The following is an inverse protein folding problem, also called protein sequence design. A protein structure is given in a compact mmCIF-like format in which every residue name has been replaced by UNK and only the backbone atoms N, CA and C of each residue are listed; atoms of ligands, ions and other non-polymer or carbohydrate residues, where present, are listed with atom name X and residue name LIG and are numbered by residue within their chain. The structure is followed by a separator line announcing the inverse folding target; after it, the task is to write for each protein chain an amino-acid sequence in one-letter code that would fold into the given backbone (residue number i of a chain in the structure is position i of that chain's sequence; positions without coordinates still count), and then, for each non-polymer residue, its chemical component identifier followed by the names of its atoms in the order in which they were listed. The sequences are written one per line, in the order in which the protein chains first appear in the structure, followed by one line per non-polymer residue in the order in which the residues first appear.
data_IF_507675224855
#
_entry.id   IF_507675224855
#
_cell.length_a   1.000
_cell.length_b   1.000
_cell.length_c   1.000
_cell.angle_alpha   90.00
_cell.angle_beta   90.00
_cell.angle_gamma   90.00
#
_symmetry.space_group_name_H-M   'P 1'
#
loop_
_entity.id
_entity.type
_entity.pdbx_description
1 polymer ?
#
# COMPACT_ATOMS: atom_id res chain seq x y z
N UNK A 1 -8.66 25.18 0.04
CA UNK A 1 -8.58 23.45 0.29
C UNK A 1 -10.15 23.40 0.46
N UNK A 2 -10.34 22.48 -0.61
CA UNK A 2 -12.26 22.22 -0.46
C UNK A 2 -11.86 20.70 0.73
N UNK A 3 -12.73 21.35 1.42
CA UNK A 3 -13.66 20.30 2.26
C UNK A 3 -13.45 19.04 3.64
N UNK A 4 -13.13 19.76 4.38
CA UNK A 4 -13.17 19.09 5.43
C UNK A 4 -13.20 20.22 6.26
N UNK A 5 -14.76 20.35 6.90
CA UNK A 5 -15.64 21.34 8.25
C UNK A 5 -14.53 20.91 8.96
N UNK A 6 -13.62 22.17 9.79
CA UNK A 6 -13.21 22.00 11.20
C UNK A 6 -14.03 21.24 12.13
N UNK A 7 -14.91 21.38 12.43
CA UNK A 7 -16.21 20.72 13.21
C UNK A 7 -15.90 19.05 13.25
N UNK A 8 -16.11 18.83 11.65
CA UNK A 8 -15.94 17.64 11.17
C UNK A 8 -14.59 16.99 11.51
N UNK A 9 -13.84 17.76 11.31
CA UNK A 9 -12.47 17.07 11.87
C UNK A 9 -12.56 16.93 12.80
N UNK A 10 -12.86 17.90 13.72
CA UNK A 10 -12.82 18.24 15.34
C UNK A 10 -13.47 16.71 16.06
N UNK A 11 -14.81 16.71 15.68
CA UNK A 11 -15.64 15.71 15.81
C UNK A 11 -15.10 14.11 15.57
N UNK A 12 -14.81 13.82 14.24
CA UNK A 12 -14.76 12.48 13.44
C UNK A 12 -13.55 12.39 13.26
N UNK A 13 -12.45 13.13 13.78
CA UNK A 13 -10.99 12.79 13.31
C UNK A 13 -10.56 11.52 14.27
N UNK A 14 -10.84 11.47 15.19
CA UNK A 14 -10.99 10.12 16.61
C UNK A 14 -11.57 8.79 16.54
N UNK A 15 -12.93 8.90 15.16
CA UNK A 15 -13.57 7.57 14.51
C UNK A 15 -12.90 6.72 14.35
N UNK A 16 -12.30 5.59 14.38
CA UNK A 16 -11.93 4.36 14.09
C UNK A 16 -12.73 4.09 13.05
N UNK A 17 -11.89 3.96 11.35
CA UNK A 17 -12.77 3.47 10.20
C UNK A 17 -13.23 1.93 10.69
N UNK A 18 -14.24 1.96 10.18
CA UNK A 18 -14.26 0.03 10.65
C UNK A 18 -13.58 -1.08 9.43
N UNK A 19 -12.93 -1.44 10.22
CA UNK A 19 -11.88 -2.34 9.14
C UNK A 19 -11.47 -3.94 9.31
N UNK A 20 -12.80 -4.27 9.82
CA UNK A 20 -13.23 -6.00 9.87
C UNK A 20 -14.88 -6.12 9.89
N UNK A 21 -14.80 -6.46 8.38
CA UNK A 21 -16.41 -6.71 7.97
C UNK A 21 -16.19 -8.27 8.01
N UNK A 22 -17.57 -8.68 8.44
CA UNK A 22 -17.47 -10.27 8.33
C UNK A 22 -18.12 -10.68 6.58
N UNK A 23 -18.71 -9.69 5.80
CA UNK A 23 -18.90 -10.20 4.50
C UNK A 23 -17.82 -10.35 3.99
N UNK A 24 -17.61 -10.62 2.68
CA UNK A 24 -16.51 -10.42 1.39
C UNK A 24 -17.07 -11.06 0.11
N UNK A 25 -16.96 -9.92 -0.36
CA UNK A 25 -17.47 -10.07 -1.71
C UNK A 25 -16.65 -11.08 -2.36
N UNK A 26 -17.75 -11.67 -3.78
CA UNK A 26 -17.21 -13.00 -4.17
C UNK A 26 -16.03 -12.36 -5.64
N UNK A 27 -15.51 -10.90 -5.76
CA UNK A 27 -14.74 -10.48 -6.34
C UNK A 27 -14.41 -9.12 -5.80
N UNK A 28 -12.79 -9.12 -5.80
CA UNK A 28 -12.07 -8.27 -5.73
C UNK A 28 -11.77 -7.46 -6.86
N UNK A 29 -12.22 -6.21 -7.29
CA UNK A 29 -11.52 -6.39 -8.86
C UNK A 29 -10.39 -5.30 -8.75
N UNK A 30 -9.60 -5.46 -9.48
CA UNK A 30 -8.39 -5.05 -9.65
C UNK A 30 -8.28 -3.95 -10.53
N UNK A 31 -7.65 -2.58 -10.28
CA UNK A 31 -8.22 -1.81 -11.35
C UNK A 31 -6.38 -1.63 -12.39
N UNK A 32 -6.70 -1.52 -13.52
CA UNK A 32 -5.33 -1.46 -14.35
C UNK A 32 -4.35 -2.93 -14.49
N UNK A 33 -3.81 -2.72 -15.58
CA UNK A 33 -3.09 -3.79 -16.26
C UNK A 33 -1.52 -3.92 -15.39
N UNK A 34 -0.64 -5.06 -15.05
CA UNK A 34 0.66 -4.84 -14.64
C UNK A 34 1.33 -4.31 -15.60
N UNK A 35 2.59 -3.54 -15.09
CA UNK A 35 3.52 -2.93 -15.76
C UNK A 35 3.81 -4.08 -16.99
N UNK A 36 4.60 -3.39 -18.26
CA UNK A 36 4.97 -3.94 -19.20
C UNK A 36 6.45 -4.12 -19.19
N UNK A 37 7.00 -2.94 -18.94
CA UNK A 37 8.48 -2.61 -18.93
C UNK A 37 9.41 -3.82 -18.39
N UNK A 38 10.91 -3.66 -18.99
CA UNK A 38 11.49 -5.07 -18.88
C UNK A 38 11.65 -5.42 -17.77
N UNK A 39 12.05 -4.22 -16.55
CA UNK A 39 12.06 -4.89 -14.93
C UNK A 39 10.95 -5.88 -14.08
N UNK A 40 10.06 -5.44 -14.71
CA UNK A 40 8.56 -6.05 -13.93
C UNK A 40 8.62 -7.32 -14.75
N UNK A 41 8.89 -7.57 -16.33
CA UNK A 41 8.93 -8.78 -16.71
C UNK A 41 9.98 -9.85 -15.92
N UNK A 42 11.16 -9.18 -15.80
CA UNK A 42 12.53 -9.71 -15.10
C UNK A 42 12.06 -10.39 -13.90
N UNK A 43 11.60 -9.48 -13.23
CA UNK A 43 10.75 -9.69 -12.01
C UNK A 43 9.81 -11.10 -12.05
N UNK A 44 9.04 -11.10 -13.03
CA UNK A 44 8.06 -12.00 -13.00
C UNK A 44 8.56 -13.35 -13.33
N UNK A 45 9.23 -13.25 -14.15
CA UNK A 45 10.35 -14.26 -14.59
C UNK A 45 11.15 -15.20 -13.39
N UNK A 46 11.22 -13.69 -12.80
CA UNK A 46 12.41 -14.89 -11.13
C UNK A 46 11.43 -15.17 -10.24
N UNK A 47 9.80 -14.77 -10.39
CA UNK A 47 9.29 -14.85 -9.39
C UNK A 47 9.26 -14.06 -8.06
N UNK A 48 9.81 -12.82 -8.40
CA UNK A 48 10.14 -12.04 -7.42
C UNK A 48 11.44 -12.43 -6.67
N UNK A 49 11.97 -13.12 -7.13
CA UNK A 49 13.25 -13.33 -5.75
C UNK A 49 14.15 -11.81 -5.88
N UNK A 50 14.36 -11.19 -6.87
CA UNK A 50 15.46 -10.12 -6.89
C UNK A 50 14.06 -8.61 -6.49
N UNK A 51 13.15 -8.85 -6.49
CA UNK A 51 12.83 -7.50 -5.73
C UNK A 51 12.46 -7.16 -4.70
N UNK A 52 13.03 -5.66 -4.11
CA UNK A 52 13.46 -5.45 -3.09
C UNK A 52 12.40 -3.74 -2.99
N UNK A 53 12.05 -4.06 -1.66
CA UNK A 53 11.33 -3.22 -1.04
C UNK A 53 12.67 -1.82 -0.21
N UNK A 54 12.64 -0.87 -0.89
CA UNK A 54 13.63 0.33 -0.41
C UNK A 54 12.86 0.96 0.72
N UNK A 55 13.33 1.30 1.35
CA UNK A 55 12.83 2.52 2.70
C UNK A 55 13.95 3.25 2.78
N UNK A 56 13.97 4.27 2.27
CA UNK A 56 14.85 5.41 3.02
C UNK A 56 14.13 6.94 3.43
N UNK A 57 15.10 8.01 3.36
CA UNK A 57 14.60 9.34 3.62
C UNK A 57 14.76 9.46 5.27
N UNK A 58 13.79 10.26 5.60
CA UNK A 58 13.72 10.26 7.57
C UNK A 58 13.46 9.40 8.11
N UNK A 59 14.78 8.27 7.77
CA UNK A 59 14.83 7.18 9.09
C UNK A 59 15.67 7.43 9.28
N UNK A 60 15.92 6.59 10.86
CA UNK A 60 17.66 6.47 11.14
C UNK A 60 18.24 5.18 10.51
N UNK A 61 17.56 3.94 10.04
CA UNK A 61 18.05 3.07 9.30
C UNK A 61 17.57 2.62 8.15
N UNK A 62 18.34 2.42 6.70
CA UNK A 62 17.67 2.25 5.34
C UNK A 62 17.09 1.01 5.92
N UNK A 63 16.51 0.71 5.16
CA UNK A 63 16.14 -1.00 4.64
C UNK A 63 15.88 -1.08 3.17
N UNK A 64 16.45 -2.50 2.67
CA UNK A 64 16.78 -3.36 1.69
C UNK A 64 15.62 -4.34 1.44
N UNK A 65 14.27 -4.48 1.68
CA UNK A 65 13.74 -5.72 2.41
C UNK A 65 13.78 -5.98 0.83
N UNK A 66 13.74 -8.22 1.16
CA UNK A 66 13.31 -8.52 0.04
C UNK A 66 11.73 -9.42 0.31
N UNK A 67 11.36 -9.65 -0.94
CA UNK A 67 9.96 -10.24 -0.46
C UNK A 67 10.04 -11.70 0.37
N UNK A 68 10.95 -12.28 0.65
CA UNK A 68 10.95 -13.30 1.62
C UNK A 68 11.42 -13.13 3.10
N UNK A 69 12.25 -11.69 3.25
CA UNK A 69 11.83 -10.72 4.68
C UNK A 69 10.39 -10.32 5.07
N UNK A 70 9.82 -9.79 4.16
CA UNK A 70 8.12 -9.38 4.47
C UNK A 70 7.89 -10.34 4.85
N UNK A 71 7.52 -11.83 3.98
CA UNK A 71 6.62 -13.10 4.47
C UNK A 71 7.37 -13.33 5.54
N UNK A 72 8.03 -13.03 6.66
CA UNK A 72 8.29 -13.69 7.48
C UNK A 72 8.51 -12.48 8.57
N UNK A 73 7.92 -11.64 8.30
CA UNK A 73 7.14 -10.17 9.46
C UNK A 73 5.65 -10.82 10.12
N UNK A 74 5.45 -10.12 10.86
CA UNK A 74 3.88 -10.30 11.54
C UNK A 74 3.11 -9.97 10.31
N UNK A 75 1.93 -10.66 10.17
CA UNK A 75 0.87 -10.73 9.61
C UNK A 75 -0.21 -10.93 9.91
N UNK A 76 -1.12 -9.62 9.78
CA UNK A 76 -2.11 -9.25 9.72
C UNK A 76 -3.50 -9.73 8.73
N UNK A 77 -4.46 -9.58 8.53
CA UNK A 77 -5.50 -9.36 7.44
C UNK A 77 -6.54 -8.98 7.88
N UNK A 78 -7.44 -8.34 7.10
CA UNK A 78 -8.26 -7.13 7.34
C UNK A 78 -8.95 -7.44 6.64
N UNK A 79 -10.35 -6.73 6.55
CA UNK A 79 -11.68 -7.24 5.77
C UNK A 79 -12.08 -5.58 5.81
N UNK A 80 -11.87 -5.25 4.54
CA UNK A 80 -12.26 -3.54 4.41
C UNK A 80 -13.38 -3.36 3.35
N UNK A 81 -14.34 -2.24 3.15
CA UNK A 81 -14.60 -2.07 2.19
C UNK A 81 -13.93 -1.18 1.52
N UNK A 82 -13.33 -1.70 0.39
CA UNK A 82 -12.79 -0.50 -0.87
C UNK A 82 -13.46 0.04 -1.69
N UNK A 83 -13.73 1.50 -1.74
CA UNK A 83 -14.51 2.42 -3.28
C UNK A 83 -13.99 3.21 -4.18
N UNK A 84 -14.13 2.43 -4.67
CA UNK A 84 -13.31 3.05 -5.97
C UNK A 84 -13.99 4.19 -6.48
N UNK A 85 -13.18 5.79 -6.79
CA UNK A 85 -13.69 6.68 -7.37
C UNK A 85 -14.52 6.71 -8.58
N UNK A 86 -14.38 5.37 -9.60
CA UNK A 86 -14.97 5.18 -11.07
C UNK A 86 -16.42 4.18 -10.34
N UNK A 87 -16.93 4.56 -9.26
CA UNK A 87 -18.47 4.05 -9.08
C UNK A 87 -18.34 2.60 -8.56
N UNK A 88 -17.07 1.91 -8.42
CA UNK A 88 -17.41 0.32 -7.70
C UNK A 88 -17.25 0.24 -6.43
N UNK A 89 -16.86 -0.57 -5.83
CA UNK A 89 -16.89 -1.08 -4.91
C UNK A 89 -17.52 -2.62 -4.10
N UNK A 90 -15.96 -3.10 -3.28
CA UNK A 90 -16.23 -4.41 -2.73
C UNK A 90 -15.74 -4.47 -1.71
N UNK A 91 -16.16 -5.73 -0.89
CA UNK A 91 -15.56 -5.79 0.66
C UNK A 91 -14.42 -6.89 0.06
N UNK A 92 -13.41 -6.99 0.22
CA UNK A 92 -12.11 -8.01 0.49
C UNK A 92 -11.07 -8.27 1.61
N UNK A 93 -10.71 -9.54 1.67
CA UNK A 93 -9.87 -9.77 3.22
C UNK A 93 -8.74 -9.46 2.78
N UNK A 94 -7.91 -8.56 2.87
CA UNK A 94 -6.38 -8.19 2.71
C UNK A 94 -5.91 -9.13 4.10
N UNK A 95 -4.52 -9.76 3.58
CA UNK A 95 -3.41 -10.09 4.29
C UNK A 95 -1.86 -9.46 3.67
N UNK A 96 -1.69 -9.05 4.83
CA UNK A 96 0.22 -8.48 4.55
C UNK A 96 0.83 -8.58 6.08
N UNK A 97 1.79 -7.59 5.73
CA UNK A 97 3.10 -6.78 7.24
C UNK A 97 1.93 -5.83 7.16
N UNK A 98 1.69 -5.29 8.50
CA UNK A 98 1.52 -4.01 8.99
C UNK A 98 2.50 -3.02 8.74
N UNK A 99 2.01 -1.38 8.31
CA UNK A 99 2.92 -0.79 7.91
C UNK A 99 3.86 -0.14 9.45
N UNK A 100 3.19 -0.45 10.43
CA UNK A 100 3.90 -0.25 11.55
C UNK A 100 5.40 -0.78 12.03
N UNK A 101 4.99 -2.12 11.26
CA UNK A 101 5.86 -3.16 11.69
C UNK A 101 7.23 -2.91 10.62
N UNK A 102 6.91 -1.88 9.63
CA UNK A 102 8.10 -1.50 8.94
C UNK A 102 8.56 -0.75 9.75
N UNK A 103 7.99 0.50 10.03
CA UNK A 103 8.24 1.51 10.87
C UNK A 103 9.20 1.68 11.62
N UNK A 104 8.88 0.40 12.39
CA UNK A 104 9.70 -0.09 14.02
C UNK A 104 10.83 -0.67 13.85
N UNK A 105 11.41 -1.28 12.52
CA UNK A 105 12.51 -1.83 11.31
C UNK A 105 13.35 -0.63 11.19
N UNK A 106 12.86 0.79 10.78
CA UNK A 106 13.80 1.45 10.26
C UNK A 106 14.07 3.01 11.19
N UNK A 107 13.38 3.04 12.06
CA UNK A 107 12.91 3.58 13.30
C UNK A 107 12.80 5.30 12.69
N UNK A 108 11.80 6.09 12.52
CA UNK A 108 10.88 7.24 11.76
C UNK A 108 11.64 8.52 12.61
N UNK A 109 12.44 9.80 12.50
CA UNK A 109 12.95 10.45 12.52
C UNK A 109 12.08 11.12 13.04
N UNK A 110 12.37 12.38 13.96
CA UNK A 110 10.92 12.77 14.79
C UNK A 110 10.40 14.02 13.65
N UNK A 111 10.88 14.34 12.68
CA UNK A 111 10.21 15.27 11.64
C UNK A 111 9.49 14.70 10.61
N UNK A 112 9.52 13.32 10.44
CA UNK A 112 8.98 12.16 9.30
C UNK A 112 7.08 12.92 9.59
N UNK A 113 6.74 13.10 8.68
CA UNK A 113 5.44 13.63 8.56
C UNK A 113 4.70 12.64 7.73
N UNK A 114 4.93 12.26 6.65
CA UNK A 114 4.38 11.83 5.59
C UNK A 114 5.42 10.12 4.71
N UNK A 115 4.46 9.57 4.39
CA UNK A 115 5.03 8.04 3.75
C UNK A 115 4.65 8.34 2.37
N UNK A 116 5.77 8.65 1.11
CA UNK A 116 5.58 8.32 -0.01
C UNK A 116 6.00 7.08 -0.62
N UNK A 117 4.60 6.69 -1.65
CA UNK A 117 5.17 5.01 -1.91
C UNK A 117 5.18 5.37 -3.62
N UNK A 118 6.60 4.88 -4.17
CA UNK A 118 6.85 4.95 -5.25
C UNK A 118 6.51 3.04 -5.94
N UNK A 119 5.83 3.12 -7.22
CA UNK A 119 5.21 2.17 -7.71
C UNK A 119 5.97 1.57 -8.95
N UNK A 120 6.06 0.65 -9.33
CA UNK A 120 6.56 0.06 -10.78
C UNK A 120 6.06 0.05 -11.92
N UNK A 121 4.86 1.69 -11.58
CA UNK A 121 4.13 1.64 -12.90
C UNK A 121 4.83 2.50 -14.03
N UNK A 122 4.77 1.82 -15.01
CA UNK A 122 5.00 2.51 -16.64
C UNK A 122 4.19 3.38 -17.34
N UNK A 123 3.29 3.69 -16.40
CA UNK A 123 2.52 4.51 -17.24
C UNK A 123 3.29 6.32 -17.02
N UNK A 124 4.32 6.51 -16.60
CA UNK A 124 5.02 7.58 -16.89
C UNK A 124 5.98 7.37 -17.64
N UNK A 125 6.49 5.99 -17.80
CA UNK A 125 7.78 5.87 -18.95
C UNK A 125 7.15 6.09 -20.53
N UNK A 126 5.60 5.50 -20.64
CA UNK A 126 5.13 5.81 -22.02
C UNK A 126 3.27 6.24 -21.69
N UNK A 127 2.94 7.53 -21.80
CA UNK A 127 1.96 8.50 -21.73
C UNK A 127 0.94 7.98 -22.68
N UNK A 128 -0.48 7.29 -22.81
CA UNK A 128 -0.63 7.06 -23.51
C UNK A 128 -1.62 5.43 -23.93
N UNK A 129 -1.02 4.76 -22.79
CA UNK A 129 -1.44 3.48 -22.74
C UNK A 129 -1.78 2.82 -21.23
N UNK A 130 -2.75 3.57 -20.55
CA UNK A 130 -3.45 3.23 -19.71
C UNK A 130 -5.39 2.71 -19.98
#
# INVERSE_FOLDING_TARGET
ELGVDPLRQFLFHHLDSRQNYEHVSAYARVNGRPPRNETYQRLVASNFAEWRLEVSGLVRKNLDLSLNDLRQMPRQTQTTLHCCIQGWSYFAQWAGVPLSAIMDKCDLLPNARFLVFYTLDEKWEKPGHG
#
